data_IF_363415552926
#
_entry.id   IF_363415552926
#
_cell.length_a   1.000
_cell.length_b   1.000
_cell.length_c   1.000
_cell.angle_alpha   90.00
_cell.angle_beta   90.00
_cell.angle_gamma   90.00
#
_symmetry.space_group_name_H-M   'P 1'
#
loop_
_entity.id
_entity.type
_entity.pdbx_description
1 polymer ?
#
# COMPACT_ATOMS: atom_id res chain seq x y z
N UNK A 1 -24.34 11.58 17.90
CA UNK A 1 -23.82 10.37 17.78
C UNK A 1 -25.16 9.57 18.57
N UNK A 2 -25.08 7.96 17.89
CA UNK A 2 -26.38 7.43 18.08
C UNK A 2 -25.97 6.13 18.73
N UNK A 3 -26.23 6.33 20.00
CA UNK A 3 -25.97 5.67 21.28
C UNK A 3 -26.39 4.34 20.73
N UNK A 4 -25.78 3.09 20.60
CA UNK A 4 -26.15 1.71 20.45
C UNK A 4 -26.94 1.16 21.58
N UNK A 5 -28.66 0.81 20.97
CA UNK A 5 -29.20 0.19 22.00
C UNK A 5 -29.41 -0.67 22.87
N UNK A 6 -27.77 -1.17 22.83
CA UNK A 6 -27.91 -2.62 23.91
C UNK A 6 -26.43 -2.55 24.40
N UNK A 7 -26.44 -3.34 25.40
CA UNK A 7 -25.01 -3.74 25.74
C UNK A 7 -24.52 -5.26 25.87
N UNK A 8 -23.49 -5.78 25.44
CA UNK A 8 -22.76 -7.19 25.84
C UNK A 8 -22.11 -7.34 27.20
N UNK A 9 -22.81 -8.11 28.03
CA UNK A 9 -21.56 -8.14 29.03
C UNK A 9 -21.11 -9.46 28.68
N UNK A 10 -19.72 -9.70 29.04
CA UNK A 10 -19.23 -10.43 28.78
C UNK A 10 -18.77 -11.44 30.30
N UNK A 11 -19.60 -12.27 30.52
CA UNK A 11 -19.40 -13.05 31.96
C UNK A 11 -17.77 -14.24 32.03
N UNK A 12 -17.80 -14.65 31.13
CA UNK A 12 -16.55 -15.04 30.85
C UNK A 12 -16.04 -15.09 29.25
N UNK A 13 -14.72 -14.80 29.51
CA UNK A 13 -14.53 -14.25 27.73
C UNK A 13 -12.65 -14.73 27.87
N UNK A 14 -11.85 -14.12 26.37
CA UNK A 14 -11.01 -14.44 26.25
C UNK A 14 -9.86 -13.43 27.22
N UNK A 15 -8.56 -14.30 27.90
CA UNK A 15 -7.83 -13.50 28.07
C UNK A 15 -7.57 -11.66 27.82
N UNK A 16 -7.83 -11.56 26.35
CA UNK A 16 -7.10 -10.70 25.87
C UNK A 16 -7.95 -9.13 25.97
N UNK A 17 -7.27 -8.32 26.12
CA UNK A 17 -8.07 -7.27 25.83
C UNK A 17 -9.20 -6.16 25.07
N UNK A 18 -9.24 -7.22 24.15
CA UNK A 18 -9.09 -7.08 22.53
C UNK A 18 -10.81 -6.63 22.26
N UNK A 19 -11.27 -5.76 21.63
CA UNK A 19 -12.33 -5.43 21.41
C UNK A 19 -12.63 -6.33 20.18
N UNK A 20 -13.91 -6.49 20.18
CA UNK A 20 -14.70 -7.49 19.00
C UNK A 20 -14.02 -7.22 17.92
N UNK A 21 -14.12 -5.97 17.33
CA UNK A 21 -14.01 -5.68 16.14
C UNK A 21 -12.13 -5.46 15.94
N UNK A 22 -11.47 -5.40 16.81
CA UNK A 22 -10.05 -5.63 16.61
C UNK A 22 -9.76 -7.71 16.40
N UNK A 23 -10.66 -8.41 17.67
CA UNK A 23 -10.86 -9.80 16.92
C UNK A 23 -11.20 -10.34 16.07
N UNK A 24 -12.35 -9.69 15.24
CA UNK A 24 -13.22 -10.15 13.79
C UNK A 24 -11.90 -9.03 12.38
N UNK A 25 -11.08 -8.36 13.00
CA UNK A 25 -10.16 -7.63 12.10
C UNK A 25 -8.72 -9.22 11.95
N UNK A 26 -8.13 -9.43 13.55
CA UNK A 26 -7.53 -10.47 13.11
C UNK A 26 -8.54 -11.93 12.85
N UNK A 27 -8.78 -12.48 13.21
CA UNK A 27 -9.37 -13.56 12.26
C UNK A 27 -9.73 -13.36 10.81
N UNK A 28 -10.51 -12.18 10.69
CA UNK A 28 -10.44 -11.73 8.61
C UNK A 28 -8.96 -11.87 8.28
N UNK A 29 -8.02 -10.92 8.45
CA UNK A 29 -6.58 -11.21 8.53
C UNK A 29 -5.87 -12.63 8.07
N UNK A 30 -6.49 -13.43 9.30
CA UNK A 30 -5.53 -14.60 9.56
C UNK A 30 -6.27 -15.98 8.26
N UNK A 31 -7.72 -15.56 7.84
CA UNK A 31 -8.33 -16.12 7.32
C UNK A 31 -7.75 -16.13 5.61
N UNK A 32 -7.71 -15.03 5.70
CA UNK A 32 -6.84 -14.50 3.92
C UNK A 32 -5.77 -14.85 4.00
N UNK A 33 -5.43 -14.82 5.07
CA UNK A 33 -3.68 -15.32 4.78
C UNK A 33 -3.57 -16.86 4.54
N UNK A 34 -4.51 -18.20 4.70
CA UNK A 34 -4.49 -19.26 5.14
C UNK A 34 -5.33 -19.04 3.24
N UNK A 35 -6.18 -18.57 3.03
CA UNK A 35 -6.67 -18.54 1.42
C UNK A 35 -5.32 -18.12 0.56
N UNK A 36 -5.02 -17.33 0.67
CA UNK A 36 -3.51 -16.71 -0.11
C UNK A 36 -2.35 -17.97 -0.46
N UNK A 37 -2.22 -18.47 1.18
CA UNK A 37 -0.78 -19.30 1.12
C UNK A 37 -1.42 -21.15 0.29
N UNK A 38 -3.42 -21.19 -0.01
CA UNK A 38 -3.42 -22.28 -0.24
C UNK A 38 -3.18 -22.18 -1.92
N UNK A 39 -3.98 -20.97 -2.39
CA UNK A 39 -3.97 -21.04 -3.67
C UNK A 39 -2.65 -20.42 -4.51
N UNK A 40 -1.28 -19.96 -3.72
CA UNK A 40 -0.46 -19.08 -4.49
C UNK A 40 -1.00 -18.10 -5.17
N UNK A 41 0.45 -17.32 -5.97
CA UNK A 41 0.22 -16.03 -6.47
C UNK A 41 -0.84 -16.47 -7.70
N UNK A 42 -0.71 -17.50 -8.24
CA UNK A 42 -0.57 -17.69 -9.61
C UNK A 42 -2.44 -17.85 -9.47
N UNK A 43 -2.84 -19.00 -8.38
CA UNK A 43 -3.89 -18.87 -8.43
C UNK A 43 -4.82 -18.13 -7.98
N UNK A 44 -4.25 -17.14 -7.11
CA UNK A 44 -5.15 -15.81 -7.27
C UNK A 44 -5.75 -14.87 -7.70
N UNK A 45 -4.49 -15.07 -9.08
CA UNK A 45 -4.58 -13.96 -10.41
C UNK A 45 -6.00 -14.80 -11.04
N UNK A 46 -5.74 -16.05 -10.92
CA UNK A 46 -6.51 -16.89 -11.61
C UNK A 46 -8.33 -16.99 -11.24
N UNK A 47 -8.20 -17.05 -10.13
CA UNK A 47 -9.37 -16.62 -9.23
C UNK A 47 -9.78 -15.16 -9.38
N UNK A 48 -9.33 -13.98 -9.87
CA UNK A 48 -9.65 -12.64 -10.09
C UNK A 48 -9.86 -12.47 -11.25
N UNK A 49 -9.38 -13.24 -12.50
CA UNK A 49 -8.81 -12.70 -13.37
C UNK A 49 -10.09 -12.27 -14.33
N UNK A 50 -11.72 -12.79 -13.75
CA UNK A 50 -12.50 -11.31 -14.18
C UNK A 50 -13.10 -10.29 -13.49
N UNK A 51 -12.55 -10.34 -12.53
CA UNK A 51 -12.01 -8.93 -11.37
C UNK A 51 -11.05 -8.12 -12.43
N UNK A 52 -9.67 -8.35 -12.70
CA UNK A 52 -9.39 -7.65 -13.12
C UNK A 52 -9.16 -7.24 -14.53
N UNK A 53 -9.79 -8.21 -15.44
CA UNK A 53 -10.39 -8.07 -16.99
C UNK A 53 -11.64 -6.46 -16.75
N UNK A 54 -12.42 -6.35 -15.83
CA UNK A 54 -13.25 -5.65 -15.76
C UNK A 54 -12.93 -3.99 -14.92
N UNK A 55 -11.50 -4.29 -14.22
CA UNK A 55 -10.58 -3.62 -13.62
C UNK A 55 -10.17 -2.87 -15.23
N UNK A 56 -9.31 -3.70 -15.84
CA UNK A 56 -8.56 -3.34 -17.14
C UNK A 56 -9.34 -2.43 -17.99
N UNK A 57 -10.83 -2.98 -18.00
CA UNK A 57 -11.70 -1.85 -18.76
C UNK A 57 -12.24 -0.81 -18.28
N UNK A 58 -12.24 -0.44 -17.02
CA UNK A 58 -12.44 0.59 -16.44
C UNK A 58 -11.40 1.58 -16.21
N UNK A 59 -10.11 1.26 -16.14
CA UNK A 59 -8.58 2.07 -16.30
C UNK A 59 -8.79 2.30 -17.58
N UNK A 60 -8.58 2.03 -19.27
CA UNK A 60 -8.84 1.88 -20.06
C UNK A 60 -9.93 3.60 -20.28
N UNK A 61 -11.00 3.41 -19.69
CA UNK A 61 -11.79 4.25 -20.00
C UNK A 61 -11.66 5.82 -19.01
N UNK A 62 -11.45 5.69 -18.10
CA UNK A 62 -10.88 6.79 -17.23
C UNK A 62 -10.03 7.37 -17.60
N UNK A 63 -8.69 6.34 -17.86
CA UNK A 63 -7.56 7.33 -18.55
C UNK A 63 -7.74 7.90 -20.26
N UNK A 64 -8.77 7.33 -20.61
CA UNK A 64 -8.97 8.14 -21.93
C UNK A 64 -9.70 9.59 -21.90
N UNK A 65 -10.69 9.47 -20.66
CA UNK A 65 -11.95 10.37 -20.49
C UNK A 65 -10.83 11.72 -19.66
N UNK A 66 -9.89 11.31 -18.93
CA UNK A 66 -8.79 11.86 -18.12
C UNK A 66 -7.80 13.01 -19.20
N UNK A 67 -7.65 12.70 -20.30
CA UNK A 67 -7.05 13.56 -21.15
C UNK A 67 -5.46 13.72 -21.05
N UNK A 68 -4.72 12.98 -20.58
CA UNK A 68 -3.63 13.19 -19.96
C UNK A 68 -3.44 14.01 -18.12
N UNK A 69 -4.55 14.88 -17.76
CA UNK A 69 -4.73 14.97 -16.53
C UNK A 69 -4.99 14.35 -15.69
N UNK A 70 -4.14 14.63 -14.21
CA UNK A 70 -3.92 13.67 -12.83
C UNK A 70 -4.57 14.12 -11.39
N UNK A 71 -5.32 13.62 -10.54
CA UNK A 71 -5.43 13.74 -9.16
C UNK A 71 -4.94 12.95 -8.54
N UNK A 72 -4.33 13.61 -7.25
CA UNK A 72 -3.45 12.91 -5.86
C UNK A 72 -4.12 12.35 -5.17
N UNK A 73 -4.25 11.41 -4.97
CA UNK A 73 -4.69 10.02 -3.28
C UNK A 73 -3.23 10.37 -2.53
N UNK A 74 -3.53 11.37 -1.46
CA UNK A 74 -2.62 11.81 -0.84
C UNK A 74 -2.82 12.01 1.10
N UNK A 75 -1.95 11.11 1.16
CA UNK A 75 -1.37 11.33 3.31
C UNK A 75 -0.64 11.96 3.79
N UNK A 76 -0.35 12.48 4.59
CA UNK A 76 0.61 12.87 5.44
C UNK A 76 0.87 12.23 6.64
N UNK A 77 1.69 11.63 7.40
CA UNK A 77 1.95 10.86 8.39
C UNK A 77 3.53 11.35 8.98
N UNK A 78 3.41 11.61 10.17
CA UNK A 78 4.47 11.55 11.11
C UNK A 78 4.42 10.47 11.90
N UNK A 79 6.55 10.22 11.84
CA UNK A 79 6.52 8.86 12.33
C UNK A 79 7.64 9.10 13.71
N UNK A 80 7.43 8.32 15.02
CA UNK A 80 8.75 8.23 15.69
C UNK A 80 9.37 6.95 16.09
N UNK A 81 10.64 7.02 16.43
CA UNK A 81 11.28 5.82 17.02
C UNK A 81 12.04 4.85 15.69
N UNK A 82 12.08 5.62 13.99
CA UNK A 82 12.55 5.33 13.11
C UNK A 82 12.88 6.19 12.24
N UNK A 83 14.31 6.35 11.67
CA UNK A 83 14.71 7.29 10.61
C UNK A 83 13.91 7.12 9.46
N UNK A 84 13.88 7.91 8.34
CA UNK A 84 13.50 7.73 6.97
C UNK A 84 14.52 6.81 6.51
N UNK A 85 15.56 6.99 6.63
CA UNK A 85 16.77 6.14 6.11
C UNK A 85 16.86 4.70 6.53
N UNK A 86 16.24 4.50 7.76
CA UNK A 86 16.21 3.42 8.58
C UNK A 86 15.07 2.38 7.98
N UNK A 87 13.90 2.87 7.38
CA UNK A 87 12.76 2.89 6.62
C UNK A 87 13.24 2.43 4.85
N UNK A 88 13.45 3.24 5.01
CA UNK A 88 13.83 3.03 3.44
C UNK A 88 14.63 2.24 3.13
N UNK A 89 16.01 1.24 3.54
CA UNK A 89 16.81 0.69 3.65
C UNK A 89 16.24 -0.91 4.15
N UNK A 90 14.94 -1.03 5.21
CA UNK A 90 14.34 -1.79 5.30
C UNK A 90 13.50 -2.16 4.59
N UNK A 91 12.55 -1.17 3.59
CA UNK A 91 12.12 -1.24 2.46
C UNK A 91 12.24 -1.65 1.00
N UNK A 92 13.36 -1.26 0.81
CA UNK A 92 14.57 -1.42 -0.48
C UNK A 92 15.82 -1.80 -0.19
N UNK A 93 16.17 -2.97 0.11
CA UNK A 93 17.44 -3.26 0.53
C UNK A 93 18.14 -2.85 -0.84
N UNK A 94 19.64 -2.64 0.07
CA UNK A 94 20.31 -2.20 -0.86
C UNK A 94 20.98 -3.74 -1.90
N UNK A 95 21.03 -5.01 -1.65
CA UNK A 95 21.13 -5.93 -2.13
C UNK A 95 21.01 -6.05 -3.44
N UNK A 96 19.35 -5.08 -3.65
CA UNK A 96 18.35 -5.89 -4.85
C UNK A 96 16.91 -6.48 -4.24
N UNK A 97 16.39 -5.91 -4.80
CA UNK A 97 14.77 -6.46 -3.97
C UNK A 97 13.99 -6.04 -3.15
N UNK A 98 13.09 -5.85 -3.24
CA UNK A 98 12.02 -5.22 -1.99
C UNK A 98 11.83 -6.36 -0.72
N UNK A 99 11.69 -5.88 0.19
CA UNK A 99 11.35 -6.85 1.62
C UNK A 99 10.80 -8.49 0.73
N UNK A 100 10.85 -9.00 1.61
CA UNK A 100 10.41 -10.59 1.11
C UNK A 100 8.89 -10.40 1.22
N UNK A 101 8.29 -11.45 0.38
CA UNK A 101 6.82 -11.07 0.06
C UNK A 101 5.78 -11.26 0.91
N UNK A 102 5.72 -12.05 1.95
CA UNK A 102 5.18 -11.73 3.22
C UNK A 102 4.95 -10.37 4.01
N UNK A 103 6.12 -9.93 4.10
CA UNK A 103 5.62 -8.49 4.70
C UNK A 103 5.16 -7.45 4.16
N UNK A 104 4.95 -7.74 3.00
CA UNK A 104 4.26 -6.66 1.59
C UNK A 104 2.68 -6.85 1.80
N UNK A 105 2.78 -8.49 1.84
CA UNK A 105 1.57 -9.03 1.84
C UNK A 105 0.66 -8.48 3.41
N UNK A 106 1.54 -8.57 4.19
CA UNK A 106 1.14 -8.70 5.77
C UNK A 106 0.37 -6.99 5.89
N UNK A 107 1.28 -6.31 4.99
CA UNK A 107 0.66 -4.61 5.23
C UNK A 107 -0.55 -4.04 4.91
N UNK A 108 -1.27 -4.85 3.49
CA UNK A 108 -2.54 -4.56 3.36
C UNK A 108 -3.40 -6.23 3.14
N UNK A 109 -4.73 -6.29 3.57
CA UNK A 109 -5.62 -7.46 3.25
C UNK A 109 -6.06 -7.60 2.25
N UNK A 110 -5.96 -6.21 1.11
CA UNK A 110 -6.35 -6.35 -0.02
C UNK A 110 -4.93 -6.46 -0.91
N UNK A 111 -3.65 -6.60 -0.64
CA UNK A 111 -2.57 -6.76 -1.45
C UNK A 111 -2.36 -8.13 -1.56
N UNK A 112 -3.46 -8.91 -2.43
CA UNK A 112 -3.50 -10.32 -3.07
C UNK A 112 -2.36 -10.80 -3.83
N UNK A 113 -1.24 -10.30 -4.33
CA UNK A 113 -0.07 -10.81 -5.07
C UNK A 113 0.99 -9.39 -5.18
N UNK A 114 1.87 -9.54 -4.86
CA UNK A 114 3.31 -8.18 -4.96
C UNK A 114 4.49 -9.17 -5.10
N UNK A 115 4.84 -9.14 -5.89
CA UNK A 115 6.13 -10.54 -7.01
C UNK A 115 7.16 -9.52 -7.59
N UNK A 116 8.13 -10.21 -7.65
CA UNK A 116 9.58 -9.12 -8.45
C UNK A 116 8.60 -9.61 -10.23
N UNK A 117 8.60 -8.44 -10.66
CA UNK A 117 8.34 -8.29 -12.27
C UNK A 117 9.37 -8.92 -12.80
N UNK A 118 9.00 -8.85 -14.59
CA UNK A 118 10.23 -9.27 -15.77
C UNK A 118 11.29 -8.06 -15.88
N UNK A 119 10.89 -7.08 -15.26
CA UNK A 119 12.26 -6.58 -15.41
C UNK A 119 12.49 -5.75 -14.45
N UNK A 120 14.22 -5.45 -15.03
CA UNK A 120 14.85 -4.74 -13.37
C UNK A 120 13.89 -3.37 -12.73
N UNK A 121 13.75 -4.08 -11.02
CA UNK A 121 13.24 -2.58 -10.53
C UNK A 121 11.58 -2.23 -10.98
N UNK A 122 10.69 -3.84 -11.34
CA UNK A 122 9.42 -3.79 -11.43
C UNK A 122 9.11 -5.04 -10.45
N UNK A 123 7.88 -4.35 -9.95
CA UNK A 123 6.96 -5.33 -9.36
C UNK A 123 5.60 -5.90 -10.37
N UNK A 124 5.12 -7.39 -10.31
CA UNK A 124 3.82 -7.38 -10.47
C UNK A 124 2.58 -7.24 -9.43
N UNK A 125 1.64 -6.37 -9.25
CA UNK A 125 1.19 -6.32 -8.10
C UNK A 125 -0.35 -6.59 -8.64
N UNK A 126 -1.01 -7.44 -7.62
CA UNK A 126 -2.59 -7.70 -7.47
C UNK A 126 -3.00 -7.07 -6.24
N UNK A 127 -3.88 -5.90 -6.62
CA UNK A 127 -4.44 -5.24 -5.08
C UNK A 127 -5.49 -3.99 -5.69
N UNK A 128 -6.44 -3.86 -4.41
CA UNK A 128 -7.42 -3.73 -4.57
C UNK A 128 -7.36 -2.06 -5.09
N UNK A 129 -7.73 -1.14 -5.80
CA UNK A 129 -7.90 0.35 -6.24
C UNK A 129 -9.37 0.86 -6.14
N UNK A 130 -9.64 1.44 -5.05
CA UNK A 130 -11.16 1.95 -5.17
C UNK A 130 -11.84 0.60 -4.67
N UNK A 131 -12.81 0.19 -5.43
CA UNK A 131 -13.16 -0.90 -5.54
C UNK A 131 -12.68 -2.06 -6.61
N UNK A 132 -11.85 -1.78 -7.23
CA UNK A 132 -11.47 -2.84 -8.39
C UNK A 132 -10.08 -3.68 -8.33
N UNK A 133 -9.86 -4.35 -8.04
CA UNK A 133 -9.02 -5.52 -7.90
C UNK A 133 -8.35 -5.47 -9.20
N UNK A 134 -7.02 -4.87 -9.06
CA UNK A 134 -6.13 -4.71 -10.44
C UNK A 134 -5.13 -5.06 -10.34
N UNK A 135 -4.62 -5.90 -11.35
CA UNK A 135 -3.42 -6.32 -11.30
C UNK A 135 -2.58 -5.78 -12.52
N UNK A 136 -1.10 -5.41 -12.04
CA UNK A 136 -0.93 -4.30 -12.91
C UNK A 136 1.25 -4.45 -12.72
N UNK A 137 1.83 -3.56 -13.74
CA UNK A 137 3.06 -3.56 -13.34
C UNK A 137 3.56 -2.49 -12.51
N UNK A 138 4.51 -2.17 -12.02
CA UNK A 138 4.80 -1.15 -10.91
C UNK A 138 6.25 -1.22 -11.21
N UNK A 139 6.59 0.22 -11.82
CA UNK A 139 8.39 0.19 -12.04
C UNK A 139 8.91 1.61 -11.52
N UNK A 140 10.31 1.47 -10.65
CA UNK A 140 10.27 2.17 -9.57
C UNK A 140 11.94 3.25 -10.38
N UNK A 141 11.79 4.26 -9.66
CA UNK A 141 13.34 5.02 -10.33
C UNK A 141 13.26 5.31 -11.61
N UNK A 142 11.90 5.91 -11.54
CA UNK A 142 11.34 6.76 -12.84
C UNK A 142 11.32 8.29 -12.70
N UNK A 143 12.21 8.64 -13.93
CA UNK A 143 11.80 10.40 -13.73
C UNK A 143 10.31 11.01 -13.14
N UNK A 144 11.09 11.95 -12.09
CA UNK A 144 9.20 12.72 -11.89
C UNK A 144 8.58 13.49 -12.67
N UNK A 145 7.60 12.91 -12.97
CA UNK A 145 6.47 13.72 -13.61
C UNK A 145 6.15 15.15 -13.41
N UNK A 146 5.94 16.42 -14.29
CA UNK A 146 6.03 17.54 -13.83
C UNK A 146 5.06 17.90 -13.40
N UNK A 147 4.01 17.64 -13.04
CA UNK A 147 2.42 17.63 -12.23
C UNK A 147 2.54 17.26 -11.03
N UNK A 148 3.95 16.43 -10.65
CA UNK A 148 3.61 15.66 -9.30
C UNK A 148 4.10 17.42 -8.37
N UNK A 149 3.16 17.35 -7.12
CA UNK A 149 3.93 18.33 -6.66
C UNK A 149 5.06 17.83 -5.52
N UNK A 150 6.15 18.83 -5.35
CA UNK A 150 7.47 18.14 -4.92
C UNK A 150 7.84 19.64 -3.50
N UNK A 151 8.04 19.16 -2.36
CA UNK A 151 8.55 19.90 -1.65
C UNK A 151 9.99 19.41 -1.44
N UNK A 152 10.90 20.51 -1.33
CA UNK A 152 12.39 20.44 -1.77
C UNK A 152 12.87 20.17 -0.14
N UNK A 153 12.18 19.96 1.00
CA UNK A 153 12.79 19.99 2.27
C UNK A 153 12.48 18.87 2.30
N UNK A 154 11.29 18.05 2.02
CA UNK A 154 11.85 16.57 2.03
C UNK A 154 12.95 15.88 1.12
N UNK A 155 14.25 15.12 1.82
CA UNK A 155 15.18 15.08 1.00
C UNK A 155 15.58 13.71 0.12
N UNK A 156 14.57 12.60 0.44
CA UNK A 156 14.22 11.66 0.03
C UNK A 156 13.32 11.25 -0.56
N UNK A 157 13.08 10.85 -2.08
CA UNK A 157 12.30 10.36 -2.84
C UNK A 157 11.92 8.95 -3.53
N UNK A 158 10.68 8.68 -3.72
CA UNK A 158 10.66 7.69 -4.54
C UNK A 158 9.81 7.66 -5.60
N UNK A 159 10.17 7.28 -6.68
CA UNK A 159 9.27 7.56 -7.77
C UNK A 159 8.79 6.03 -8.34
N UNK A 160 7.73 5.86 -9.17
CA UNK A 160 7.48 4.61 -9.45
C UNK A 160 6.16 5.74 -10.74
N UNK A 161 5.74 4.30 -11.52
CA UNK A 161 4.43 4.25 -12.40
C UNK A 161 4.26 3.12 -12.63
N UNK A 162 2.26 2.82 -12.61
CA UNK A 162 2.16 1.86 -12.83
C UNK A 162 1.05 1.82 -14.08
N UNK A 163 1.47 0.25 -14.41
CA UNK A 163 0.67 0.01 -15.67
C UNK A 163 -0.14 -1.72 -15.92
N UNK A 164 -1.31 -1.02 -16.65
CA UNK A 164 -1.99 -2.26 -16.84
C UNK A 164 -1.42 -2.99 -17.87
N UNK A 165 -2.08 -4.48 -18.75
CA UNK A 165 -1.65 -4.72 -19.68
C UNK A 165 -1.94 -3.62 -21.09
N UNK A 166 -1.02 -3.88 -21.67
CA UNK A 166 -0.83 -2.68 -22.98
C UNK A 166 -0.05 -1.77 -22.77
N UNK A 167 0.50 -1.54 -21.44
CA UNK A 167 1.12 -0.53 -20.91
C UNK A 167 0.39 1.00 -20.78
N UNK A 168 -0.92 0.81 -20.51
CA UNK A 168 -1.65 1.41 -20.57
C UNK A 168 -1.22 2.24 -18.99
N UNK A 169 -0.83 3.59 -18.31
CA UNK A 169 -0.54 4.32 -17.27
C UNK A 169 -1.53 4.28 -16.11
N UNK A 170 -2.16 3.60 -15.34
CA UNK A 170 -2.65 3.92 -14.66
C UNK A 170 -2.59 4.59 -12.79
N UNK A 171 -1.34 4.98 -12.47
CA UNK A 171 -0.44 5.38 -11.83
C UNK A 171 0.90 6.10 -11.86
N UNK A 172 0.97 7.62 -11.42
CA UNK A 172 2.59 7.60 -10.92
C UNK A 172 2.41 8.02 -8.88
N UNK A 173 3.39 7.19 -8.99
CA UNK A 173 3.92 7.23 -7.52
C UNK A 173 5.13 8.33 -7.27
N UNK A 174 4.42 8.81 -6.33
CA UNK A 174 6.02 10.34 -5.56
C UNK A 174 5.77 10.34 -4.35
N UNK A 175 6.44 9.70 -3.63
CA UNK A 175 6.56 9.63 -1.82
C UNK A 175 7.69 10.57 -1.67
N UNK A 176 7.50 11.18 -0.54
CA UNK A 176 8.69 12.02 0.12
C UNK A 176 8.94 11.79 1.47
N UNK A 177 9.93 11.91 1.74
CA UNK A 177 10.78 11.72 3.23
C UNK A 177 11.20 12.81 3.98
N UNK A 178 11.29 13.39 4.98
CA UNK A 178 12.25 14.22 5.99
C UNK A 178 12.34 13.98 7.20
N UNK A 179 13.56 13.64 7.25
CA UNK A 179 13.63 13.49 9.23
C UNK A 179 13.51 14.60 9.95
N UNK A 180 12.85 14.27 11.26
CA UNK A 180 12.75 15.41 11.85
C UNK A 180 14.10 15.69 12.96
N UNK A 181 14.64 17.06 12.96
CA UNK A 181 15.53 17.53 13.16
C UNK A 181 16.22 17.02 14.21
N UNK A 182 15.87 15.74 15.38
CA UNK A 182 16.42 15.42 16.47
C UNK A 182 16.60 14.06 15.97
N UNK A 183 16.36 13.65 14.76
CA UNK A 183 16.67 12.41 14.45
C UNK A 183 15.87 11.44 15.07
N UNK A 184 14.42 11.22 15.37
CA UNK A 184 13.89 10.50 16.18
C UNK A 184 12.67 10.29 15.36
N UNK A 185 12.76 10.26 14.35
CA UNK A 185 11.94 10.43 13.49
C UNK A 185 11.58 10.76 11.86
N UNK A 186 10.31 11.09 11.66
CA UNK A 186 10.33 11.67 9.76
C UNK A 186 9.10 11.57 10.18
N UNK A 187 8.50 12.82 8.83
CA UNK A 187 7.42 12.81 8.45
C UNK A 187 7.87 12.26 7.03
N UNK A 188 6.77 11.90 6.42
CA UNK A 188 6.21 11.17 5.09
C UNK A 188 4.93 12.02 4.36
N UNK A 189 5.12 12.35 3.39
CA UNK A 189 4.48 12.34 2.30
C UNK A 189 3.79 11.91 1.26
N UNK A 190 3.04 10.87 0.91
CA UNK A 190 2.34 9.40 0.20
C UNK A 190 1.65 10.09 -0.96
N UNK A 191 2.12 10.27 -1.92
CA UNK A 191 0.82 10.69 -3.01
C UNK A 191 1.59 9.22 -4.12
N UNK A 192 0.20 9.16 -4.59
CA UNK A 192 -0.25 8.42 -5.69
C UNK A 192 -0.99 9.28 -6.85
N UNK A 193 -1.18 9.59 -7.92
CA UNK A 193 -1.77 10.60 -8.78
C UNK A 193 -2.44 9.04 -9.97
N UNK A 194 -3.78 9.43 -9.92
CA UNK A 194 -4.77 8.64 -10.57
C UNK A 194 -5.15 9.16 -11.60
N UNK A 195 -5.45 8.99 -12.94
CA UNK A 195 -6.05 9.72 -13.70
C UNK A 195 -7.66 10.50 -13.31
N UNK A 196 -7.82 11.74 -13.74
CA UNK A 196 -8.13 13.08 -13.19
C UNK A 196 -9.80 12.38 -13.19
N UNK A 197 -10.04 11.66 -14.37
CA UNK A 197 -11.59 11.14 -14.77
C UNK A 197 -11.84 10.14 -13.11
N UNK A 198 -10.86 9.52 -12.27
CA UNK A 198 -10.90 8.75 -11.31
C UNK A 198 -12.00 9.15 -10.17
N UNK A 199 -12.90 8.42 -9.92
CA UNK A 199 -14.27 8.93 -9.23
C UNK A 199 -13.32 9.07 -7.75
N UNK A 200 -14.49 10.07 -7.09
CA UNK A 200 -13.55 10.36 -5.39
C UNK A 200 -13.27 8.86 -4.40
N UNK A 201 -14.26 8.07 -5.08
CA UNK A 201 -14.22 6.14 -4.06
C UNK A 201 -12.95 6.36 -4.38
N UNK A 202 -12.18 6.02 -5.74
CA UNK A 202 -11.00 5.63 -6.05
C UNK A 202 -9.72 6.44 -5.18
N UNK A 203 -9.86 7.33 -5.00
CA UNK A 203 -9.03 8.95 -4.02
C UNK A 203 -9.05 8.19 -2.94
N UNK A 204 -10.49 8.32 -2.30
CA UNK A 204 -10.71 8.42 -0.82
C UNK A 204 -10.14 6.81 -0.30
N UNK A 205 -10.59 5.59 -0.84
CA UNK A 205 -9.92 4.76 -0.88
C UNK A 205 -8.44 4.54 -0.87
N UNK A 206 -7.90 4.79 -1.62
CA UNK A 206 -6.38 5.17 -2.03
C UNK A 206 -5.66 5.42 -0.61
N UNK A 207 -6.46 6.74 -0.45
CA UNK A 207 -6.01 7.17 1.21
C UNK A 207 -6.30 6.45 2.35
N UNK A 208 -7.23 5.77 2.35
CA UNK A 208 -7.46 4.98 3.78
C UNK A 208 -6.53 3.54 2.90
N UNK A 209 -6.20 3.02 2.47
CA UNK A 209 -5.17 1.96 1.82
C UNK A 209 -3.62 2.35 2.01
N UNK A 210 -3.36 3.76 1.61
CA UNK A 210 -1.70 4.06 2.24
C UNK A 210 -1.51 4.27 3.69
N UNK A 211 -3.03 4.85 4.17
CA UNK A 211 -3.06 5.00 6.03
C UNK A 211 -2.66 3.45 6.77
N UNK A 212 -3.44 2.32 6.19
CA UNK A 212 -3.19 0.95 6.45
C UNK A 212 -1.69 0.61 6.49
N UNK A 213 -1.61 0.45 5.14
CA UNK A 213 -0.59 0.10 4.50
C UNK A 213 0.80 0.33 5.56
N UNK A 214 1.22 1.28 5.04
CA UNK A 214 2.14 2.17 5.49
C UNK A 214 1.98 2.35 7.14
N UNK A 215 1.07 2.31 8.28
CA UNK A 215 0.83 2.66 9.33
C UNK A 215 1.85 0.17 9.83
N UNK A 216 1.52 -0.36 9.02
CA UNK A 216 1.43 -1.85 9.18
C UNK A 216 3.03 -1.78 9.14
N UNK A 217 3.56 -1.69 7.59
CA UNK A 217 5.15 -1.06 7.37
C UNK A 217 5.96 -0.26 8.39
N UNK A 218 5.72 0.65 9.06
CA UNK A 218 6.41 1.57 9.64
C UNK A 218 6.40 0.56 11.39
N UNK A 219 5.34 -0.17 11.62
CA UNK A 219 5.33 -0.86 12.87
C UNK A 219 6.33 -2.26 12.55
N UNK A 220 6.27 -2.95 11.52
CA UNK A 220 6.89 -3.93 11.27
C UNK A 220 8.36 -3.58 10.88
N UNK A 221 9.01 -2.67 10.68
CA UNK A 221 10.28 -1.78 10.33
C UNK A 221 10.79 -1.47 11.50
N UNK A 222 9.80 -0.96 12.57
CA UNK A 222 10.43 -0.71 13.97
C UNK A 222 10.79 -2.16 14.81
N UNK A 223 10.09 -3.16 14.38
CA UNK A 223 9.76 -4.76 15.05
C UNK A 223 11.17 -5.36 15.13
N UNK A 224 11.34 -5.13 13.71
CA UNK A 224 12.66 -5.78 13.02
C UNK A 224 14.01 -5.25 13.17
N UNK A 225 13.91 -3.49 13.61
CA UNK A 225 15.15 -2.72 14.20
C UNK A 225 15.38 -3.24 15.57
N UNK A 226 14.08 -3.68 16.54
CA UNK A 226 14.60 -3.90 17.41
C UNK A 226 14.92 -5.49 17.63
N UNK A 227 14.37 -6.25 16.63
CA UNK A 227 15.19 -7.67 16.87
C UNK A 227 16.14 -7.43 16.43
N UNK A 228 16.62 -6.87 15.45
CA UNK A 228 18.52 -6.78 15.44
C UNK A 228 18.82 -6.32 16.45
N UNK A 229 18.95 -5.40 17.36
CA UNK A 229 19.27 -4.84 18.68
C UNK A 229 19.44 -5.91 19.70
N UNK A 230 19.21 -6.86 19.65
CA UNK A 230 18.84 -7.88 20.63
C UNK A 230 19.35 -9.05 20.41
N UNK A 231 20.37 -9.07 19.00
CA UNK A 231 21.52 -10.32 18.61
C UNK A 231 22.44 -9.56 18.38
#
# INVERSE_FOLDING_TARGET
MCSTPYTINVLQGPNTKQGTKDLEAAFARRSMMLVRRLLGEDGLIDLLREETAASDSYWRTITAESNGDWKAARIVLSLRGLTSKDFVNWFLPAEGGMLPEQEKLAAHPEHWVVRPGAGPKTMTVLETLGEHPTLFSLVFDVARASFTEDDPTFATKMTARGFIEGGVQIMELYHQFKDHADAQGFDVDLAIYFPAASGEDVVECHRQHLLVEFSNWFKQAIEAKRAATLN
#
